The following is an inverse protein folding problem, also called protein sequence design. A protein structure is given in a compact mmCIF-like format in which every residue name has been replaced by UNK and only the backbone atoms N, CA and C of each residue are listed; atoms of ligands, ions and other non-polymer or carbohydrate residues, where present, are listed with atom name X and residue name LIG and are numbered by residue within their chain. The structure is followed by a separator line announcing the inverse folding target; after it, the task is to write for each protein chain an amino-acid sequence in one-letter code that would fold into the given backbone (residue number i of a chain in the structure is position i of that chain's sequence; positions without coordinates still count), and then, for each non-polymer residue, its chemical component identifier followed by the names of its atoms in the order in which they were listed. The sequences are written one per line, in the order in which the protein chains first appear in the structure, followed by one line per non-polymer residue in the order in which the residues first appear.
data_IF_997466057184
#
_entry.id   IF_997466057184
#
_cell.length_a   1.000
_cell.length_b   1.000
_cell.length_c   1.000
_cell.angle_alpha   90.00
_cell.angle_beta   90.00
_cell.angle_gamma   90.00
#
_symmetry.space_group_name_H-M   'P 1'
#
loop_
_entity.id
_entity.type
_entity.pdbx_description
1 polymer ?
#
# COMPACT_ATOMS: atom_id res chain seq x y z
N UNK A 1 35.90 -1.12 14.07
CA UNK A 1 35.43 0.63 13.62
C UNK A 1 34.22 1.36 12.64
N UNK A 2 33.34 1.42 12.79
CA UNK A 2 31.89 1.18 11.85
C UNK A 2 32.35 2.69 11.42
N UNK A 3 32.23 2.96 9.88
CA UNK A 3 32.21 3.94 8.88
C UNK A 3 30.59 4.82 9.03
N UNK A 4 29.53 4.35 9.96
CA UNK A 4 28.59 4.77 9.72
C UNK A 4 28.70 5.43 11.29
N UNK A 5 28.46 6.66 11.30
CA UNK A 5 28.52 7.75 12.27
C UNK A 5 28.62 8.85 11.37
N UNK A 6 28.35 10.51 12.07
CA UNK A 6 28.07 11.61 11.75
C UNK A 6 29.78 12.53 11.16
N UNK A 7 30.61 11.78 11.80
CA UNK A 7 31.54 12.18 11.20
C UNK A 7 32.29 13.22 11.12
N UNK A 8 31.84 14.43 11.41
CA UNK A 8 32.02 15.66 10.85
C UNK A 8 32.73 16.39 11.65
N UNK A 9 33.26 15.62 12.43
CA UNK A 9 34.75 16.31 13.57
C UNK A 9 36.01 15.62 12.78
N UNK A 10 37.12 16.26 12.40
CA UNK A 10 38.37 15.77 12.25
C UNK A 10 38.58 14.69 13.34
N UNK A 11 38.51 14.97 14.44
CA UNK A 11 39.21 13.98 15.69
C UNK A 11 38.27 12.59 15.28
N UNK A 12 37.32 12.28 14.87
CA UNK A 12 36.42 11.31 14.55
C UNK A 12 36.92 10.46 13.25
N UNK A 13 37.31 11.21 11.94
CA UNK A 13 38.10 10.82 11.01
C UNK A 13 39.32 10.42 10.79
N UNK A 14 40.10 11.10 11.43
CA UNK A 14 40.94 10.62 11.42
C UNK A 14 41.87 9.40 12.15
N UNK A 15 41.42 8.81 13.00
CA UNK A 15 41.30 7.02 13.01
C UNK A 15 40.72 6.67 12.10
N UNK A 16 39.86 6.43 11.17
CA UNK A 16 39.38 5.97 9.85
C UNK A 16 40.43 6.07 9.00
N UNK A 17 40.88 7.37 8.43
CA UNK A 17 41.64 7.71 7.45
C UNK A 17 43.14 6.49 7.84
N UNK A 18 43.87 7.09 9.23
CA UNK A 18 44.64 6.15 9.65
C UNK A 18 44.62 4.92 9.38
N UNK A 19 43.69 4.21 9.38
CA UNK A 19 43.39 2.63 9.43
C UNK A 19 43.05 2.39 7.55
N UNK A 20 42.62 3.33 7.16
CA UNK A 20 42.74 2.87 5.45
C UNK A 20 44.06 2.56 5.41
N UNK A 21 45.00 3.71 5.65
CA UNK A 21 46.45 3.64 5.26
C UNK A 21 47.47 2.51 5.88
N UNK A 22 46.66 2.24 7.04
CA UNK A 22 47.60 0.93 7.59
C UNK A 22 47.41 -0.16 6.39
N UNK A 23 46.28 -0.77 6.18
CA UNK A 23 45.68 -1.94 5.29
C UNK A 23 45.84 -1.31 3.63
N UNK A 24 46.41 -0.44 3.06
CA UNK A 24 46.59 0.05 1.79
C UNK A 24 44.79 0.41 0.94
N UNK A 25 44.18 0.70 1.78
CA UNK A 25 42.58 0.98 1.17
C UNK A 25 42.41 2.06 0.90
N UNK A 26 41.53 2.35 -0.24
CA UNK A 26 41.64 3.65 -0.24
C UNK A 26 40.13 4.44 0.54
N UNK A 27 40.22 5.38 0.98
CA UNK A 27 39.21 6.29 2.22
C UNK A 27 38.68 7.39 0.99
N UNK A 28 37.02 7.33 0.88
CA UNK A 28 36.43 8.00 -0.02
C UNK A 28 35.23 8.40 1.34
N UNK A 29 35.45 10.25 1.11
CA UNK A 29 34.42 10.58 2.20
C UNK A 29 33.07 11.37 1.25
N UNK A 30 32.24 10.53 1.46
CA UNK A 30 30.52 10.52 1.03
C UNK A 30 29.66 11.50 1.64
N UNK A 31 29.34 12.79 1.31
CA UNK A 31 28.88 13.53 1.99
C UNK A 31 27.36 14.03 1.59
N UNK A 32 26.67 13.83 3.09
CA UNK A 32 24.71 13.90 2.39
C UNK A 32 24.72 15.39 2.76
N UNK A 33 24.88 15.91 1.68
CA UNK A 33 24.63 17.79 1.88
C UNK A 33 23.06 18.18 1.84
N UNK A 34 22.33 17.18 2.28
CA UNK A 34 21.22 17.58 2.87
C UNK A 34 20.68 18.40 3.82
N UNK A 35 19.70 20.07 3.02
CA UNK A 35 19.72 20.93 3.57
C UNK A 35 18.84 20.41 5.45
N UNK A 36 19.61 21.66 5.78
CA UNK A 36 19.64 21.75 7.46
C UNK A 36 18.05 21.49 7.96
N UNK A 37 17.42 22.34 7.54
CA UNK A 37 15.75 22.39 7.51
C UNK A 37 15.32 20.68 7.21
N UNK A 38 15.27 20.17 6.15
CA UNK A 38 14.66 19.18 5.95
C UNK A 38 15.63 17.92 6.80
N UNK A 39 16.47 18.35 7.36
CA UNK A 39 17.13 17.49 8.57
C UNK A 39 16.62 17.12 9.79
N UNK A 40 16.28 18.72 10.42
CA UNK A 40 15.79 19.12 10.89
C UNK A 40 14.01 18.00 11.45
N UNK A 41 13.41 18.15 10.20
CA UNK A 41 11.95 17.98 9.76
C UNK A 41 11.90 16.61 10.02
N UNK A 42 12.78 15.74 9.90
CA UNK A 42 12.92 14.49 9.72
C UNK A 42 13.57 14.07 11.28
N UNK A 43 13.53 14.76 12.14
CA UNK A 43 14.05 14.18 13.68
C UNK A 43 12.29 14.20 13.90
N UNK A 44 10.99 14.85 13.75
CA UNK A 44 9.77 14.71 14.20
C UNK A 44 9.08 13.19 13.94
N UNK A 45 9.11 12.46 13.11
CA UNK A 45 9.02 10.91 13.25
C UNK A 45 9.38 10.51 14.06
N UNK A 46 10.79 10.52 14.60
CA UNK A 46 11.58 9.64 15.29
C UNK A 46 11.03 9.63 16.69
N UNK A 47 11.32 7.91 16.75
CA UNK A 47 10.55 8.14 18.75
C UNK A 47 11.94 8.58 19.55
N UNK A 48 11.18 8.85 20.84
CA UNK A 48 11.85 10.44 21.22
C UNK A 48 13.92 9.24 21.74
N UNK A 49 13.42 8.32 21.56
CA UNK A 49 15.10 7.20 22.12
C UNK A 49 15.73 7.77 21.25
N UNK A 50 15.70 8.38 19.92
CA UNK A 50 16.62 7.93 18.68
C UNK A 50 16.53 9.69 17.89
N UNK A 51 15.47 10.66 18.65
CA UNK A 51 15.36 11.85 18.03
C UNK A 51 16.49 12.94 18.46
N UNK A 52 16.95 13.29 17.83
CA UNK A 52 18.72 14.71 18.59
C UNK A 52 18.20 16.02 18.42
N UNK A 53 18.30 16.86 19.32
CA UNK A 53 17.86 17.95 19.53
C UNK A 53 17.89 18.91 18.10
N UNK A 54 17.16 19.80 17.67
CA UNK A 54 17.50 20.74 16.56
C UNK A 54 18.67 21.48 16.63
N UNK A 55 19.47 21.83 17.56
CA UNK A 55 20.33 22.96 17.49
C UNK A 55 21.46 21.74 17.31
N UNK A 56 21.74 20.56 17.83
CA UNK A 56 22.79 19.53 17.51
C UNK A 56 22.51 19.18 15.97
N UNK A 57 21.61 18.91 15.45
CA UNK A 57 21.38 18.92 13.98
C UNK A 57 21.86 20.01 13.23
N UNK A 58 21.55 21.33 13.53
CA UNK A 58 22.20 22.00 12.71
C UNK A 58 23.65 22.48 13.36
N UNK A 59 24.24 22.15 14.32
CA UNK A 59 25.62 22.17 14.61
C UNK A 59 26.41 20.93 13.61
N UNK A 60 26.04 19.83 13.21
CA UNK A 60 26.60 18.71 12.66
C UNK A 60 26.05 19.69 11.20
N UNK A 61 24.86 19.73 10.99
CA UNK A 61 25.10 20.65 9.34
C UNK A 61 26.16 21.70 9.21
N UNK A 62 26.48 22.53 10.36
CA UNK A 62 27.67 23.55 10.13
C UNK A 62 28.80 22.90 9.65
N UNK A 63 29.10 22.11 10.76
CA UNK A 63 30.19 21.23 10.98
C UNK A 63 31.15 20.43 9.40
N UNK A 64 29.80 19.91 8.73
CA UNK A 64 30.07 19.17 7.42
C UNK A 64 30.30 20.34 6.65
N UNK A 65 29.69 21.35 6.36
CA UNK A 65 29.89 22.53 5.86
C UNK A 65 31.31 22.65 6.10
N UNK A 66 32.03 22.95 7.21
CA UNK A 66 32.90 23.45 7.07
C UNK A 66 34.23 22.31 7.18
N UNK A 67 34.16 21.24 7.03
CA UNK A 67 34.96 20.15 6.94
C UNK A 67 34.83 20.00 5.14
N UNK A 68 34.38 19.99 4.15
CA UNK A 68 34.12 19.93 3.06
C UNK A 68 35.59 20.45 2.20
N UNK A 69 35.92 22.13 2.83
CA UNK A 69 37.26 22.34 1.94
C UNK A 69 38.57 21.58 2.10
N UNK A 70 38.39 21.02 3.14
CA UNK A 70 39.91 20.41 3.67
C UNK A 70 40.13 18.57 3.99
N UNK A 71 38.80 18.30 3.58
CA UNK A 71 38.34 16.31 3.29
C UNK A 71 39.88 16.20 2.33
N UNK A 72 40.19 16.58 1.01
CA UNK A 72 41.47 15.82 0.42
C UNK A 72 42.81 15.89 1.15
N UNK A 73 42.88 17.16 1.98
CA UNK A 73 44.09 17.57 2.59
C UNK A 73 44.08 16.79 3.92
N UNK A 74 43.34 16.37 4.75
CA UNK A 74 43.11 15.43 5.69
C UNK A 74 43.43 13.75 5.15
N UNK A 75 43.58 13.35 4.07
CA UNK A 75 43.67 12.31 3.15
C UNK A 75 42.88 11.41 2.65
N UNK A 76 41.66 11.68 2.32
CA UNK A 76 40.82 11.13 1.42
C UNK A 76 41.53 10.97 0.06
N UNK A 77 41.05 10.06 -0.38
CA UNK A 77 41.84 10.05 -2.07
C UNK A 77 40.84 10.88 -2.64
N UNK A 78 39.02 10.46 -2.36
CA UNK A 78 37.91 11.40 -3.18
C UNK A 78 37.09 11.52 -1.92
N UNK A 79 36.30 12.88 -2.18
CA UNK A 79 35.20 13.32 -1.70
C UNK A 79 33.58 13.70 -3.17
N UNK A 80 32.90 13.11 -2.74
CA UNK A 80 31.77 12.93 -3.59
C UNK A 80 30.49 13.71 -2.60
N UNK A 81 29.76 13.98 -3.53
CA UNK A 81 28.11 14.16 -2.36
C UNK A 81 27.34 13.17 -2.87
N UNK A 82 26.22 12.74 -1.96
CA UNK A 82 25.64 11.69 -1.98
C UNK A 82 25.16 11.48 -2.99
N UNK A 83 24.37 12.92 -3.88
CA UNK A 83 23.56 13.03 -4.33
C UNK A 83 23.98 12.38 -6.20
N UNK A 84 25.43 13.21 -6.36
CA UNK A 84 26.19 12.96 -7.65
C UNK A 84 25.77 10.89 -7.62
N UNK A 85 26.09 10.31 -6.72
CA UNK A 85 25.77 8.95 -6.61
C UNK A 85 25.13 8.23 -7.93
N UNK A 86 24.84 7.36 -8.48
CA UNK A 86 24.00 6.89 -9.23
C UNK A 86 23.09 5.77 -8.44
N UNK A 87 22.14 6.22 -7.71
CA UNK A 87 21.31 4.99 -6.79
C UNK A 87 20.38 4.28 -7.67
N UNK A 88 20.28 4.63 -8.72
CA UNK A 88 18.86 4.16 -9.71
C UNK A 88 19.03 2.63 -9.08
N UNK A 89 20.28 1.78 -10.08
CA UNK A 89 20.56 0.78 -9.76
C UNK A 89 20.47 0.17 -8.56
N UNK A 90 20.98 0.39 -6.88
CA UNK A 90 20.79 0.14 -5.98
C UNK A 90 19.20 -0.15 -5.59
N UNK A 91 18.25 1.27 -5.74
CA UNK A 91 17.21 1.40 -5.84
C UNK A 91 16.09 0.32 -6.80
N UNK A 92 16.74 0.30 -8.15
CA UNK A 92 15.92 -0.67 -8.52
C UNK A 92 16.24 -2.21 -8.18
N UNK A 93 17.09 -2.20 -7.73
CA UNK A 93 17.13 -3.62 -7.29
C UNK A 93 16.75 -4.03 -5.99
N UNK A 94 16.67 -3.51 -4.84
CA UNK A 94 15.57 -3.52 -4.31
C UNK A 94 14.05 -3.70 -4.48
N UNK A 95 13.55 -2.79 -5.22
CA UNK A 95 12.43 -2.84 -6.05
C UNK A 95 12.02 -4.36 -6.32
N UNK A 96 13.12 -4.92 -7.51
CA UNK A 96 12.87 -5.92 -8.23
C UNK A 96 13.06 -7.27 -6.66
N UNK A 97 13.38 -7.48 -6.12
CA UNK A 97 13.84 -8.51 -5.24
C UNK A 97 12.37 -8.72 -4.40
N UNK A 98 11.90 -7.45 -3.98
CA UNK A 98 10.83 -6.93 -3.21
C UNK A 98 9.44 -7.45 -4.27
N UNK A 99 9.66 -7.35 -5.37
CA UNK A 99 8.55 -7.74 -6.45
C UNK A 99 8.60 -9.52 -6.69
N UNK A 100 9.95 -9.96 -6.66
CA UNK A 100 10.01 -11.22 -6.60
C UNK A 100 9.50 -11.87 -6.09
N UNK A 101 9.84 -11.33 -4.93
CA UNK A 101 8.81 -12.16 -3.64
C UNK A 101 7.81 -11.92 -3.48
N UNK A 102 6.77 -11.02 -3.64
CA UNK A 102 5.56 -11.24 -4.06
C UNK A 102 5.25 -11.78 -4.92
N UNK A 103 5.76 -12.06 -5.96
CA UNK A 103 4.74 -13.03 -7.24
C UNK A 103 5.35 -14.18 -6.66
N UNK A 104 6.46 -14.72 -5.47
CA UNK A 104 6.86 -16.21 -5.65
C UNK A 104 7.81 -16.56 -6.14
N UNK A 105 8.76 -15.77 -7.41
CA UNK A 105 9.58 -15.62 -7.98
C UNK A 105 11.29 -16.16 -7.40
N UNK A 106 10.93 -15.73 -6.51
CA UNK A 106 12.50 -16.36 -5.72
C UNK A 106 12.59 -17.71 -4.89
N UNK A 107 10.85 -18.80 -5.21
CA UNK A 107 11.03 -19.59 -4.37
C UNK A 107 10.17 -20.09 -3.21
N UNK A 108 9.68 -18.56 -2.89
CA UNK A 108 8.71 -18.42 -1.60
C UNK A 108 7.12 -18.55 -1.99
N UNK A 109 6.81 -18.58 -1.18
CA UNK A 109 5.10 -18.93 -1.40
C UNK A 109 4.55 -17.42 -2.37
N UNK A 110 5.25 -16.26 -2.27
CA UNK A 110 4.55 -15.17 -2.46
C UNK A 110 3.43 -14.71 -1.40
N UNK A 111 2.59 -13.70 -2.40
CA UNK A 111 1.65 -13.25 -2.06
C UNK A 111 0.16 -14.27 -2.92
N UNK A 112 0.35 -14.61 -3.87
CA UNK A 112 -0.57 -15.71 -4.56
C UNK A 112 -2.12 -14.74 -5.04
N UNK A 113 -2.89 -15.47 -4.32
CA UNK A 113 -4.28 -14.59 -4.52
C UNK A 113 -4.53 -12.79 -4.07
N UNK A 114 -3.72 -12.82 -2.61
CA UNK A 114 -3.83 -11.40 -2.36
C UNK A 114 -2.83 -10.52 -3.12
N UNK A 115 -2.29 -10.73 -4.09
CA UNK A 115 -1.33 -10.13 -4.84
C UNK A 115 -2.47 -8.40 -5.72
N UNK A 116 -3.77 -9.12 -6.07
CA UNK A 116 -4.70 -8.42 -6.28
C UNK A 116 -5.35 -7.45 -5.39
N UNK A 117 -5.36 -7.63 -4.08
CA UNK A 117 -5.66 -6.92 -2.94
C UNK A 117 -4.61 -6.00 -2.58
N UNK A 118 -3.07 -6.49 -2.50
CA UNK A 118 -2.05 -5.98 -2.57
C UNK A 118 -2.12 -4.15 -3.32
N UNK A 119 -2.64 -4.59 -4.84
CA UNK A 119 -2.45 -3.79 -5.72
C UNK A 119 -3.88 -2.85 -5.28
N UNK A 120 -4.74 -3.18 -5.36
CA UNK A 120 -6.25 -2.42 -5.08
C UNK A 120 -5.88 -1.64 -3.44
N UNK A 121 -5.88 -2.19 -2.23
CA UNK A 121 -6.33 -1.86 -1.12
C UNK A 121 -5.07 -1.37 -0.46
N UNK A 122 -3.99 -1.80 -1.23
CA UNK A 122 -2.41 -1.50 -0.23
C UNK A 122 -2.06 -2.44 0.52
N UNK A 123 -0.33 -2.65 0.78
CA UNK A 123 0.08 -3.71 1.25
C UNK A 123 -0.34 -3.54 2.84
N UNK A 124 -0.84 -2.38 3.20
CA UNK A 124 -1.41 -2.20 5.15
C UNK A 124 -2.75 -2.88 4.82
N UNK A 125 -3.72 -3.37 4.35
CA UNK A 125 -4.79 -4.14 4.40
C UNK A 125 -4.58 -5.87 4.18
N UNK A 126 -3.50 -6.15 3.61
CA UNK A 126 -3.32 -7.47 3.65
C UNK A 126 -3.12 -8.20 5.22
N UNK A 127 -2.84 -7.57 6.42
CA UNK A 127 -2.65 -8.33 7.57
C UNK A 127 -4.20 -8.73 8.18
N UNK A 128 -4.76 -7.70 7.63
CA UNK A 128 -6.35 -7.98 8.31
C UNK A 128 -7.39 -8.62 7.17
N UNK A 129 -6.83 -8.94 5.92
CA UNK A 129 -7.64 -9.79 5.13
C UNK A 129 -7.65 -11.29 5.04
N UNK A 130 -8.74 -11.41 4.93
CA UNK A 130 -9.19 -13.30 5.19
C UNK A 130 -10.23 -13.59 3.76
N UNK A 131 -9.88 -14.61 3.01
CA UNK A 131 -10.78 -15.08 2.42
C UNK A 131 -12.12 -15.99 2.84
N UNK A 132 -13.38 -15.80 2.51
CA UNK A 132 -14.55 -16.42 3.34
C UNK A 132 -14.54 -18.08 2.22
N UNK A 133 -13.92 -18.72 2.37
CA UNK A 133 -14.40 -19.99 1.87
C UNK A 133 -15.45 -20.58 1.55
N UNK A 134 -15.98 -21.18 0.62
CA UNK A 134 -17.41 -21.61 0.48
C UNK A 134 -18.23 -20.29 1.10
N UNK A 135 -18.45 -19.32 0.46
CA UNK A 135 -19.10 -18.45 0.51
C UNK A 135 -20.02 -18.34 -0.94
N UNK A 136 -21.58 -17.92 -0.68
CA UNK A 136 -22.47 -17.74 -1.79
C UNK A 136 -23.30 -16.47 -2.14
N UNK A 137 -22.84 -15.71 -0.88
CA UNK A 137 -23.46 -14.46 -1.34
C UNK A 137 -23.43 -13.49 -2.14
N UNK A 138 -22.12 -13.66 -2.73
CA UNK A 138 -21.79 -13.23 -3.96
C UNK A 138 -22.08 -13.51 -5.75
N UNK A 139 -23.12 -14.70 -5.54
CA UNK A 139 -23.62 -15.09 -6.75
C UNK A 139 -22.65 -16.39 -7.15
N UNK A 140 -21.31 -16.65 -6.45
CA UNK A 140 -20.58 -17.43 -7.04
C UNK A 140 -18.98 -17.00 -7.34
N UNK A 141 -18.92 -15.71 -7.00
CA UNK A 141 -17.83 -14.57 -7.23
C UNK A 141 -16.96 -14.89 -5.24
N UNK A 142 -15.76 -15.11 -5.65
CA UNK A 142 -15.37 -15.42 -4.22
C UNK A 142 -15.26 -14.23 -3.41
N UNK A 143 -15.20 -14.44 -2.32
CA UNK A 143 -15.81 -13.48 -1.25
C UNK A 143 -14.64 -13.27 0.12
N UNK A 144 -14.72 -12.15 -0.11
CA UNK A 144 -13.03 -11.52 0.76
C UNK A 144 -13.68 -10.69 2.30
N UNK A 145 -12.98 -10.79 3.43
CA UNK A 145 -13.36 -10.11 4.38
C UNK A 145 -11.96 -8.39 4.73
N UNK A 146 -12.50 -8.01 5.36
CA UNK A 146 -10.96 -6.82 6.27
C UNK A 146 -12.02 -6.65 7.36
N UNK A 147 -11.13 -7.18 8.74
CA UNK A 147 -11.96 -7.43 9.85
C UNK A 147 -11.15 -6.91 10.98
N UNK A 148 -11.35 -6.35 11.88
CA UNK A 148 -10.33 -5.58 12.75
C UNK A 148 -11.57 -5.52 14.18
N UNK A 149 -11.33 -6.53 14.77
CA UNK A 149 -12.37 -6.88 16.36
C UNK A 149 -13.85 -7.38 15.59
N UNK A 150 -14.86 -6.89 16.03
CA UNK A 150 -16.40 -6.78 15.48
C UNK A 150 -16.48 -6.17 14.49
N UNK A 151 -15.40 -5.64 14.07
CA UNK A 151 -15.96 -4.52 12.77
C UNK A 151 -15.26 -5.21 11.44
N UNK A 152 -16.09 -5.33 10.57
CA UNK A 152 -15.65 -6.24 9.19
C UNK A 152 -16.49 -5.96 7.55
N UNK A 153 -15.45 -5.14 6.95
CA UNK A 153 -16.04 -4.66 5.81
C UNK A 153 -16.12 -6.61 4.96
N UNK A 154 -17.12 -6.60 4.16
CA UNK A 154 -17.47 -7.87 2.84
C UNK A 154 -16.98 -7.57 1.90
N UNK A 155 -16.01 -8.20 0.88
CA UNK A 155 -15.91 -7.31 -0.30
C UNK A 155 -16.16 -8.79 -1.05
N UNK A 156 -16.83 -8.97 -2.76
CA UNK A 156 -16.85 -9.71 -3.73
C UNK A 156 -15.58 -9.43 -4.73
N UNK A 157 -14.67 -10.29 -5.05
CA UNK A 157 -14.05 -10.68 -6.04
C UNK A 157 -14.87 -10.61 -7.20
N UNK A 158 -14.83 -9.43 -8.39
CA UNK A 158 -15.09 -9.73 -9.69
C UNK A 158 -14.57 -10.39 -10.39
N UNK A 159 -14.56 -11.34 -11.26
CA UNK A 159 -13.58 -11.87 -12.14
C UNK A 159 -14.05 -11.27 -13.87
N UNK A 160 -14.79 -10.71 -14.49
CA UNK A 160 -15.50 -10.89 -15.65
C UNK A 160 -15.45 -12.02 -15.92
N UNK A 161 -16.07 -12.94 -14.75
CA UNK A 161 -17.07 -14.64 -15.38
C UNK A 161 -17.79 -15.08 -16.50
N UNK A 162 -18.48 -13.60 -16.12
CA UNK A 162 -19.49 -14.06 -16.95
C UNK A 162 -19.65 -12.54 -18.34
N UNK A 163 -18.31 -12.14 -18.37
CA UNK A 163 -18.32 -11.40 -20.03
C UNK A 163 -19.36 -9.85 -20.21
N UNK A 164 -19.76 -9.43 -18.74
CA UNK A 164 -20.38 -8.68 -18.35
C UNK A 164 -19.77 -7.46 -17.18
N UNK A 165 -18.53 -7.66 -16.70
CA UNK A 165 -18.26 -7.13 -15.41
C UNK A 165 -16.80 -6.40 -15.69
N UNK A 166 -16.32 -5.41 -14.81
CA UNK A 166 -14.54 -5.15 -14.77
C UNK A 166 -14.56 -6.41 -14.18
N UNK A 167 -12.90 -6.22 -14.09
CA UNK A 167 -12.30 -6.71 -12.91
C UNK A 167 -11.92 -5.74 -11.40
N UNK A 168 -12.39 -6.14 -10.48
CA UNK A 168 -12.03 -5.68 -8.94
C UNK A 168 -12.59 -5.89 -8.18
N UNK A 169 -13.04 -5.29 -6.78
CA UNK A 169 -14.10 -5.98 -6.29
C UNK A 169 -14.94 -4.61 -5.56
N UNK A 170 -15.92 -5.92 -5.12
CA UNK A 170 -16.90 -4.83 -5.01
C UNK A 170 -17.33 -4.74 -3.10
N UNK A 171 -17.56 -3.82 -2.60
CA UNK A 171 -17.93 -3.99 -0.74
C UNK A 171 -19.32 -4.14 -0.86
N UNK A 172 -19.68 -4.78 0.06
CA UNK A 172 -21.36 -5.25 0.83
C UNK A 172 -21.84 -3.66 1.44
N UNK A 173 -22.97 -3.01 0.91
CA UNK A 173 -23.48 -1.88 1.68
C UNK A 173 -24.46 -2.05 1.84
N UNK A 174 -24.82 -1.43 2.54
CA UNK A 174 -26.77 -1.31 2.80
C UNK A 174 -27.71 -1.15 1.43
N UNK A 175 -28.64 -1.91 1.60
CA UNK A 175 -29.89 -1.81 0.43
C UNK A 175 -30.59 0.01 0.19
N UNK A 176 -30.54 0.60 -0.95
CA UNK A 176 -30.84 2.03 -0.98
C UNK A 176 -32.11 2.12 -1.13
N UNK A 177 -32.83 1.13 -1.40
CA UNK A 177 -34.64 1.39 -1.62
C UNK A 177 -35.12 0.62 -0.41
N UNK A 178 -34.80 -0.09 0.70
CA UNK A 178 -35.58 -0.74 1.64
C UNK A 178 -34.41 -1.43 2.57
N UNK A 179 -34.92 -0.59 3.78
CA UNK A 179 -33.87 -0.96 4.99
C UNK A 179 -34.19 -2.49 5.42
N UNK A 180 -35.36 -3.13 5.25
CA UNK A 180 -35.64 -4.60 5.49
C UNK A 180 -35.35 -5.39 4.13
N UNK A 181 -34.49 -4.68 3.26
CA UNK A 181 -34.59 -5.68 2.27
C UNK A 181 -33.35 -7.35 2.11
N UNK A 182 -33.69 -8.34 1.86
CA UNK A 182 -33.19 -9.45 2.37
C UNK A 182 -31.95 -9.86 1.43
N UNK A 183 -31.62 -9.38 0.60
CA UNK A 183 -31.02 -8.86 -0.89
C UNK A 183 -29.76 -8.38 -0.22
N UNK A 184 -28.57 -8.97 -1.11
CA UNK A 184 -27.41 -8.04 -1.09
C UNK A 184 -26.79 -6.96 -2.08
N UNK A 185 -26.69 -5.92 -0.98
CA UNK A 185 -26.41 -4.40 -2.10
C UNK A 185 -24.79 -4.51 -2.41
N UNK A 186 -24.30 -4.34 -3.30
CA UNK A 186 -22.97 -4.38 -3.82
C UNK A 186 -22.61 -2.60 -4.54
N UNK A 187 -21.47 -2.33 -4.32
CA UNK A 187 -20.86 -1.04 -4.61
C UNK A 187 -19.30 -1.12 -5.21
N UNK A 188 -18.80 -0.69 -6.01
CA UNK A 188 -17.89 -1.01 -6.71
C UNK A 188 -16.64 0.00 -5.44
N UNK A 189 -15.15 -0.79 -5.48
CA UNK A 189 -14.16 -0.63 -4.49
C UNK A 189 -13.19 -0.52 -4.97
N UNK A 190 -12.52 0.92 -6.02
CA UNK A 190 -11.17 0.76 -6.28
C UNK A 190 -10.08 1.16 -5.69
N UNK A 191 -10.13 1.59 -4.40
CA UNK A 191 -9.07 1.68 -3.13
C UNK A 191 -10.13 1.90 -1.77
N UNK A 192 -8.36 1.79 -0.95
CA UNK A 192 -8.85 1.74 0.21
C UNK A 192 -9.33 3.47 0.78
N UNK A 193 -9.75 4.16 0.01
CA UNK A 193 -10.83 5.33 0.13
C UNK A 193 -12.00 4.98 -0.18
N UNK A 194 -12.18 3.81 -1.46
CA UNK A 194 -14.14 3.29 -0.88
C UNK A 194 -14.38 2.67 0.47
N UNK A 195 -13.27 1.59 0.42
CA UNK A 195 -13.65 1.32 2.18
C UNK A 195 -13.90 2.03 3.32
N UNK A 196 -13.05 3.23 3.12
CA UNK A 196 -14.10 4.47 3.98
C UNK A 196 -15.20 4.82 3.88
N UNK A 197 -15.34 5.04 3.14
CA UNK A 197 -16.49 5.77 2.49
C UNK A 197 -17.42 4.76 2.60
N UNK A 198 -17.46 3.31 2.61
CA UNK A 198 -18.41 2.83 3.09
C UNK A 198 -18.79 2.76 4.17
N UNK A 199 -17.29 2.62 5.14
CA UNK A 199 -17.62 2.15 6.39
C UNK A 199 -18.72 3.68 7.31
N UNK A 200 -18.08 4.78 6.76
CA UNK A 200 -18.48 6.09 6.96
C UNK A 200 -20.04 6.33 6.64
N UNK A 201 -20.47 5.49 6.22
CA UNK A 201 -22.12 5.23 5.52
C UNK A 201 -22.05 6.48 4.04
N UNK A 202 -20.59 7.03 3.64
CA UNK A 202 -20.94 7.73 2.31
C UNK A 202 -21.06 7.23 0.94
N UNK A 203 -21.30 5.63 0.95
CA UNK A 203 -21.26 4.98 -0.31
C UNK A 203 -22.90 4.51 0.26
N UNK A 204 -24.27 4.15 0.99
CA UNK A 204 -25.16 3.93 1.48
C UNK A 204 -26.34 4.15 0.10
N UNK A 205 -26.37 5.17 -0.55
CA UNK A 205 -27.51 5.60 -1.79
C UNK A 205 -25.91 5.85 -2.91
N UNK A 206 -25.13 4.92 -3.24
CA UNK A 206 -24.34 5.82 -4.41
C UNK A 206 -25.16 5.04 -5.30
N UNK A 207 -24.99 5.89 -6.72
CA UNK A 207 -25.53 5.54 -8.02
C UNK A 207 -25.44 4.10 -8.64
N UNK A 208 -23.95 3.87 -8.09
CA UNK A 208 -23.15 2.59 -8.86
C UNK A 208 -23.91 1.17 -8.13
N UNK A 209 -24.33 1.72 -6.85
CA UNK A 209 -24.91 0.25 -6.01
C UNK A 209 -26.11 -0.77 -6.82
N UNK A 210 -25.37 -1.75 -6.77
CA UNK A 210 -26.32 -2.96 -7.32
C UNK A 210 -27.28 -3.60 -6.69
N UNK A 211 -28.32 -3.41 -5.97
CA UNK A 211 -29.13 -4.74 -5.02
C UNK A 211 -29.19 -6.09 -5.92
N UNK A 212 -29.08 -7.13 -5.33
CA UNK A 212 -29.44 -8.62 -6.19
C UNK A 212 -30.83 -8.71 -6.19
N UNK A 213 -31.72 -8.19 -4.83
CA UNK A 213 -33.20 -8.10 -5.11
C UNK A 213 -34.18 -7.24 -6.46
N UNK A 214 -33.44 -5.65 -5.97
CA UNK A 214 -33.67 -4.52 -6.69
C UNK A 214 -33.71 -4.26 -7.98
N UNK A 215 -32.14 -4.36 -7.95
CA UNK A 215 -31.15 -4.08 -9.44
C UNK A 215 -30.51 -2.83 -9.18
N UNK A 216 -29.84 -2.68 -10.10
CA UNK A 216 -29.41 -1.19 -9.97
C UNK A 216 -29.99 -0.19 -9.44
N UNK A 217 -29.23 1.06 -8.41
CA UNK A 217 -30.17 1.74 -7.63
C UNK A 217 -30.50 3.32 -8.85
N UNK A 218 -30.93 3.07 -9.74
CA UNK A 218 -31.03 3.92 -10.85
C UNK A 218 -32.50 4.95 -10.64
N UNK A 219 -32.44 6.00 -10.78
CA UNK A 219 -33.60 7.00 -10.96
C UNK A 219 -34.43 7.15 -12.38
N UNK A 220 -33.85 5.63 -12.94
CA UNK A 220 -34.36 5.94 -14.52
C UNK A 220 -35.93 4.67 -14.67
N UNK A 221 -36.83 5.25 -14.96
CA UNK A 221 -37.79 4.57 -14.76
C UNK A 221 -38.05 3.60 -15.95
N UNK A 222 -37.13 3.36 -16.73
CA UNK A 222 -37.05 3.00 -18.11
C UNK A 222 -36.16 1.34 -18.01
N UNK A 223 -35.61 0.99 -16.78
CA UNK A 223 -34.57 0.08 -16.34
C UNK A 223 -35.55 -0.50 -15.82
N UNK A 224 -36.13 -2.29 -16.50
CA UNK A 224 -37.46 -2.88 -16.02
C UNK A 224 -36.78 -3.62 -14.32
N UNK A 225 -37.29 -3.34 -13.45
CA UNK A 225 -37.05 -3.69 -11.98
C UNK A 225 -37.40 -5.28 -12.27
N UNK A 226 -36.38 -5.85 -12.23
CA UNK A 226 -36.59 -7.58 -12.30
C UNK A 226 -37.18 -8.45 -11.62
N UNK A 227 -38.26 -7.84 -11.23
CA UNK A 227 -38.99 -8.65 -10.30
C UNK A 227 -39.13 -10.70 -10.76
N UNK A 228 -38.25 -11.12 -10.35
CA UNK A 228 -38.77 -12.51 -10.21
C UNK A 228 -40.30 -13.06 -10.07
N UNK A 229 -40.72 -13.17 -10.99
CA UNK A 229 -42.62 -13.71 -11.11
C UNK A 229 -42.23 -15.08 -10.72
N UNK A 230 -42.46 -15.34 -9.34
CA UNK A 230 -43.02 -16.86 -9.00
C UNK A 230 -44.33 -17.04 -9.51
N UNK A 231 -44.65 -17.16 -10.88
CA UNK A 231 -45.39 -18.37 -11.10
C UNK A 231 -45.33 -19.21 -11.31
N UNK A 232 -46.56 -19.82 -10.51
CA UNK A 232 -46.35 -21.70 -9.87
C UNK A 232 -46.44 -22.46 -11.54
N UNK A 233 -45.66 -23.56 -11.25
CA UNK A 233 -46.19 -24.54 -12.10
C UNK A 233 -47.36 -24.89 -12.17
N UNK A 234 -48.15 -25.15 -13.30
CA UNK A 234 -49.17 -25.85 -13.60
C UNK A 234 -49.03 -26.11 -15.21
N UNK A 235 -48.70 -27.65 -14.83
CA UNK A 235 -48.26 -28.66 -16.13
C UNK A 235 -49.88 -28.68 -16.87
N UNK A 236 -49.50 -29.46 -17.92
CA UNK A 236 -50.72 -29.34 -19.10
C UNK A 236 -50.86 -31.02 -18.60
N UNK A 237 -52.53 -30.91 -18.53
CA UNK A 237 -52.86 -32.23 -19.00
C UNK A 237 -54.17 -32.39 -20.37
N UNK A 238 -53.92 -32.23 -21.36
CA UNK A 238 -54.30 -33.37 -22.83
C UNK A 238 -55.99 -33.98 -22.71
N UNK A 239 -56.86 -33.04 -23.61
CA UNK A 239 -58.08 -34.15 -23.99
C UNK A 239 -59.30 -33.56 -24.73
N UNK A 240 -59.08 -33.35 -25.70
CA UNK A 240 -60.00 -33.23 -26.98
C UNK A 240 -59.77 -32.81 -28.21
#
# INVERSE_FOLDING_TARGET
MTGNATNVTRAAREPLIAAAKRHNMPVIAVLVATPASVCVERQDPRPANRTVPEDTVRAQHKAMLHSHPVLLAEGFNEVVFADSLHQLLPYLQRLSEARTADLGLDGSEGLGDLLLVRRIFGPEILPLWRWREGSDIAGGDRVGEIRLGQQYLTLALRTNVDGEGDIGFDVLVPCPHDDECPGYAWVPAYSVTCLFRALNGDLDDDEDIVCTVHGPNTDDPDVPQNTADHEAHELEVIGG
#
